data_IF_916789406262
#
_entry.id   IF_916789406262
#
_cell.length_a   1.000
_cell.length_b   1.000
_cell.length_c   1.000
_cell.angle_alpha   90.00
_cell.angle_beta   90.00
_cell.angle_gamma   90.00
#
_symmetry.space_group_name_H-M   'P 1'
#
loop_
_entity.id
_entity.type
_entity.pdbx_description
1 polymer ?
#
# COMPACT_ATOMS: atom_id res chain seq x y z
N UNK A 1 -8.21 -13.83 17.16
CA UNK A 1 -9.49 -13.19 17.22
C UNK A 1 -10.49 -13.78 16.33
N UNK A 2 -11.22 -14.34 15.99
CA UNK A 2 -12.51 -14.72 15.01
C UNK A 2 -13.15 -13.78 14.49
N UNK A 3 -12.29 -13.77 13.15
CA UNK A 3 -12.70 -12.87 11.84
C UNK A 3 -13.94 -13.37 11.14
N UNK A 4 -14.51 -14.72 11.08
CA UNK A 4 -15.36 -15.49 10.75
C UNK A 4 -15.31 -16.80 11.84
N UNK A 5 -17.32 -17.45 11.88
CA UNK A 5 -17.41 -17.94 12.74
C UNK A 5 -16.65 -19.58 12.09
N UNK A 6 -15.84 -20.00 13.31
CA UNK A 6 -15.04 -20.97 13.94
C UNK A 6 -14.09 -21.19 13.36
N UNK A 7 -13.41 -19.58 12.36
CA UNK A 7 -12.34 -19.58 12.29
C UNK A 7 -11.31 -18.68 12.81
N UNK A 8 -10.01 -18.65 13.55
CA UNK A 8 -9.45 -17.34 14.50
C UNK A 8 -8.26 -17.48 14.15
N UNK A 9 -7.91 -16.28 14.22
CA UNK A 9 -6.51 -15.46 13.60
C UNK A 9 -5.72 -15.23 15.27
N UNK A 10 -4.79 -15.47 14.76
CA UNK A 10 -3.44 -14.39 15.82
C UNK A 10 -3.29 -13.39 15.91
N UNK A 11 -3.95 -12.51 15.09
CA UNK A 11 -4.09 -10.88 14.87
C UNK A 11 -5.45 -10.77 13.87
N UNK A 12 -5.51 -9.13 14.63
CA UNK A 12 -7.27 -8.46 13.75
C UNK A 12 -6.95 -8.03 12.14
N UNK A 13 -5.73 -8.18 11.72
CA UNK A 13 -5.87 -7.67 10.36
C UNK A 13 -4.06 -7.96 9.72
N UNK A 14 -4.74 -8.47 8.14
CA UNK A 14 -3.73 -9.09 7.37
C UNK A 14 -2.92 -8.44 6.99
N UNK A 15 -1.71 -8.37 7.34
CA UNK A 15 -0.12 -7.43 7.08
C UNK A 15 0.66 -8.24 5.74
N UNK A 16 0.83 -7.34 4.65
CA UNK A 16 1.48 -8.03 3.75
C UNK A 16 2.77 -8.03 4.72
N UNK A 17 3.96 -9.35 3.85
CA UNK A 17 5.17 -9.36 4.43
C UNK A 17 4.55 -10.18 6.00
N UNK A 18 3.92 -10.20 6.45
CA UNK A 18 3.66 -11.31 7.70
C UNK A 18 3.12 -12.47 7.14
N UNK A 19 3.31 -13.24 8.85
CA UNK A 19 3.14 -14.46 9.12
C UNK A 19 1.57 -14.38 10.38
N UNK A 20 0.83 -15.22 9.14
CA UNK A 20 -0.30 -15.41 10.48
C UNK A 20 -0.30 -17.01 10.97
N UNK A 21 -1.00 -16.87 11.60
CA UNK A 21 -1.46 -18.46 12.66
C UNK A 21 -3.16 -18.64 12.41
N UNK A 22 -3.33 -19.65 11.15
CA UNK A 22 -4.87 -19.41 11.51
C UNK A 22 -5.43 -20.84 12.04
N UNK A 23 -6.30 -20.73 13.22
CA UNK A 23 -6.95 -22.00 13.81
C UNK A 23 -8.25 -22.00 13.48
N UNK A 24 -8.64 -23.76 12.84
CA UNK A 24 -10.28 -23.96 12.54
C UNK A 24 -11.09 -25.03 13.12
N UNK A 25 -11.88 -24.42 13.72
CA UNK A 25 -12.89 -25.10 14.74
C UNK A 25 -13.95 -25.53 14.36
N UNK A 26 -14.66 -25.65 12.81
CA UNK A 26 -15.51 -25.61 11.83
C UNK A 26 -16.12 -27.13 12.08
N UNK A 27 -16.93 -27.38 10.92
CA UNK A 27 -17.37 -28.68 10.59
C UNK A 27 -16.31 -30.09 10.58
N UNK A 28 -15.07 -29.82 10.26
CA UNK A 28 -14.42 -31.07 9.79
C UNK A 28 -13.68 -31.02 11.45
N UNK A 29 -13.64 -30.36 12.36
CA UNK A 29 -13.42 -30.57 13.70
C UNK A 29 -14.00 -30.97 14.48
N UNK A 30 -15.40 -30.27 14.61
CA UNK A 30 -16.80 -30.70 15.05
C UNK A 30 -16.78 -32.50 14.70
N UNK A 31 -16.41 -32.90 13.34
CA UNK A 31 -17.07 -34.15 12.76
C UNK A 31 -15.44 -35.01 13.51
N UNK A 32 -14.68 -34.45 14.32
CA UNK A 32 -13.69 -35.16 14.35
C UNK A 32 -12.87 -35.87 13.58
N UNK A 33 -12.69 -35.14 12.40
CA UNK A 33 -12.02 -35.97 11.34
C UNK A 33 -10.17 -35.84 11.52
N UNK A 34 -9.78 -37.33 10.53
CA UNK A 34 -7.93 -37.15 11.24
C UNK A 34 -7.34 -36.36 10.88
N UNK A 35 -7.69 -35.89 9.43
CA UNK A 35 -6.64 -34.68 8.81
C UNK A 35 -7.75 -33.59 8.40
N UNK A 36 -7.20 -32.53 8.28
CA UNK A 36 -7.84 -31.08 7.71
C UNK A 36 -6.84 -30.51 7.05
N UNK A 37 -6.72 -29.75 5.62
CA UNK A 37 -6.36 -29.27 4.72
C UNK A 37 -6.27 -28.25 4.61
N UNK A 38 -5.46 -27.12 4.35
CA UNK A 38 -6.26 -25.87 3.84
C UNK A 38 -5.42 -25.55 2.50
N UNK A 39 -6.31 -25.64 1.60
CA UNK A 39 -5.74 -24.71 0.17
C UNK A 39 -6.40 -23.40 0.06
N UNK A 40 -5.22 -22.78 -0.06
CA UNK A 40 -5.07 -21.23 0.10
C UNK A 40 -4.09 -20.52 -1.44
N UNK A 41 -4.59 -19.35 -1.60
CA UNK A 41 -4.18 -18.72 -2.77
C UNK A 41 -4.49 -16.90 -2.67
N UNK A 42 -3.74 -16.27 -3.49
CA UNK A 42 -4.08 -14.77 -3.29
C UNK A 42 -4.74 -14.34 -4.49
N UNK A 43 -5.02 -13.02 -4.41
CA UNK A 43 -5.70 -12.42 -5.61
C UNK A 43 -6.92 -12.89 -5.96
N UNK A 44 -7.71 -12.66 -6.95
CA UNK A 44 -8.88 -13.51 -7.55
C UNK A 44 -8.58 -14.42 -8.32
N UNK A 45 -7.18 -14.69 -8.96
CA UNK A 45 -6.65 -16.25 -9.71
C UNK A 45 -6.26 -17.03 -9.44
N UNK A 46 -6.18 -16.88 -7.82
CA UNK A 46 -5.27 -18.07 -6.58
C UNK A 46 -4.34 -18.10 -7.06
N UNK A 47 -3.27 -16.84 -6.97
CA UNK A 47 -2.09 -17.39 -7.48
C UNK A 47 -1.18 -17.86 -6.55
N UNK A 48 -0.05 -18.50 -6.73
CA UNK A 48 0.64 -19.27 -5.63
C UNK A 48 -0.44 -19.95 -4.80
N UNK A 49 -1.34 -20.92 -5.46
CA UNK A 49 -2.28 -22.17 -4.72
C UNK A 49 -1.35 -22.95 -4.26
N UNK A 50 -1.85 -23.15 -3.07
CA UNK A 50 -1.02 -24.46 -2.44
C UNK A 50 -2.38 -24.74 -1.14
N UNK A 51 -1.81 -26.21 -1.15
CA UNK A 51 -2.37 -27.08 -0.18
C UNK A 51 -1.81 -27.68 1.09
N UNK A 52 -1.76 -27.11 2.10
CA UNK A 52 -1.30 -28.28 3.03
C UNK A 52 -1.89 -28.55 4.35
N UNK A 53 -1.50 -29.75 4.49
CA UNK A 53 -2.10 -30.05 6.31
C UNK A 53 -1.90 -29.80 7.16
N UNK A 54 -3.23 -29.22 8.07
CA UNK A 54 -3.31 -28.55 9.46
C UNK A 54 -2.70 -29.60 10.47
N UNK A 55 -2.22 -29.07 11.83
CA UNK A 55 -1.65 -29.66 12.73
C UNK A 55 -3.26 -29.53 13.32
N UNK A 56 -3.45 -30.83 14.09
CA UNK A 56 -4.52 -31.10 15.05
C UNK A 56 -3.87 -30.86 16.43
N UNK A 57 -4.68 -30.06 16.88
CA UNK A 57 -4.42 -29.75 18.58
C UNK A 57 -5.76 -29.95 19.51
N UNK A 58 -5.84 -29.57 20.53
CA UNK A 58 -6.92 -29.67 21.66
C UNK A 58 -7.87 -28.43 21.34
N UNK A 59 -7.34 -26.90 20.61
CA UNK A 59 -7.77 -25.63 20.41
C UNK A 59 -8.05 -25.94 18.39
N UNK A 60 -8.32 -26.91 17.85
CA UNK A 60 -8.68 -27.04 16.55
C UNK A 60 -7.46 -27.60 15.66
N UNK A 61 -7.45 -27.04 14.25
CA UNK A 61 -6.86 -27.38 13.37
C UNK A 61 -5.67 -25.98 12.97
N UNK A 62 -4.31 -26.30 13.28
CA UNK A 62 -3.63 -25.11 13.03
C UNK A 62 -2.76 -24.66 12.25
N UNK A 63 -2.05 -23.53 11.39
CA UNK A 63 -0.88 -23.96 10.27
C UNK A 63 -0.92 -22.30 10.46
N UNK A 64 0.39 -21.73 10.06
CA UNK A 64 1.13 -21.01 9.86
C UNK A 64 1.69 -20.37 8.30
N UNK A 65 1.12 -19.44 8.23
CA UNK A 65 1.12 -18.93 6.70
C UNK A 65 1.71 -17.71 6.55
N UNK A 66 2.80 -17.57 5.61
CA UNK A 66 3.60 -16.58 5.51
C UNK A 66 2.49 -15.42 4.41
N UNK A 67 1.95 -14.02 4.68
CA UNK A 67 1.40 -13.55 3.54
C UNK A 67 1.86 -12.60 2.75
N UNK A 68 2.51 -12.90 1.22
CA UNK A 68 2.84 -12.40 0.51
C UNK A 68 2.51 -10.81 0.07
N UNK A 69 3.13 -10.08 -0.83
CA UNK A 69 2.76 -9.05 -1.01
C UNK A 69 1.69 -9.09 -2.09
N UNK A 70 0.56 -9.27 -1.69
CA UNK A 70 -0.83 -9.34 -2.29
C UNK A 70 -1.60 -8.69 -1.63
N UNK A 71 -2.97 -8.80 -2.12
CA UNK A 71 -4.41 -7.43 -1.75
C UNK A 71 -5.14 -8.27 -1.44
N UNK A 72 -5.83 -9.92 -1.23
CA UNK A 72 -6.65 -10.85 -0.97
C UNK A 72 -5.84 -12.24 -0.49
N UNK A 73 -6.30 -12.61 0.59
CA UNK A 73 -5.77 -13.82 0.61
C UNK A 73 -7.33 -14.71 0.69
N UNK A 74 -6.53 -15.83 -0.12
CA UNK A 74 -8.15 -16.57 -0.23
C UNK A 74 -8.28 -18.27 0.00
N UNK A 75 -9.53 -18.70 0.74
CA UNK A 75 -8.82 -20.10 1.60
C UNK A 75 -10.03 -21.15 1.67
N UNK A 76 -9.89 -22.23 1.76
CA UNK A 76 -11.04 -23.11 1.56
C UNK A 76 -10.71 -24.15 2.77
N UNK A 77 -11.24 -24.99 2.95
CA UNK A 77 -10.71 -26.62 4.12
C UNK A 77 -11.32 -27.91 3.20
N UNK A 78 -10.62 -28.55 3.38
CA UNK A 78 -10.08 -30.24 2.95
C UNK A 78 -9.74 -30.55 4.19
N UNK A 79 -10.62 -32.30 3.96
CA UNK A 79 -10.92 -33.43 4.95
C UNK A 79 -10.13 -34.26 4.14
N UNK A 80 -10.23 -35.41 5.04
CA UNK A 80 -8.95 -37.04 4.30
C UNK A 80 -10.42 -37.43 3.60
N UNK A 81 -11.44 -37.52 3.48
CA UNK A 81 -12.94 -37.98 2.29
C UNK A 81 -12.75 -37.04 1.64
N UNK A 82 -12.49 -35.80 0.80
CA UNK A 82 -12.10 -34.64 -0.18
C UNK A 82 -13.21 -33.95 0.28
N UNK A 83 -14.25 -33.87 1.30
CA UNK A 83 -15.09 -32.93 1.64
C UNK A 83 -14.73 -31.76 1.60
N UNK A 84 -15.37 -30.14 1.17
CA UNK A 84 -14.59 -29.08 1.29
C UNK A 84 -15.75 -28.15 2.18
N UNK A 85 -15.14 -27.71 2.63
CA UNK A 85 -15.61 -26.54 3.91
C UNK A 85 -15.14 -24.89 2.97
N UNK A 86 -15.80 -24.26 2.30
CA UNK A 86 -15.55 -23.00 1.56
C UNK A 86 -16.72 -22.19 1.79
N UNK A 87 -17.06 -21.93 3.10
CA UNK A 87 -18.16 -21.05 3.48
C UNK A 87 -19.62 -20.76 1.84
N UNK A 88 -19.98 -21.97 2.08
CA UNK A 88 -21.31 -22.22 0.98
C UNK A 88 -20.75 -21.21 -0.55
N UNK A 89 -19.93 -22.72 -1.04
CA UNK A 89 -19.19 -22.22 -2.15
C UNK A 89 -19.03 -20.49 -2.29
N UNK A 90 -18.59 -20.04 -0.96
CA UNK A 90 -17.70 -18.18 -1.74
C UNK A 90 -16.72 -18.34 -1.21
N UNK A 91 -15.99 -19.01 -0.70
CA UNK A 91 -14.61 -19.82 -0.14
C UNK A 91 -14.35 -18.08 1.29
N UNK A 92 -13.61 -18.42 1.83
CA UNK A 92 -12.99 -17.22 2.51
C UNK A 92 -12.37 -16.35 1.97
N UNK A 93 -12.17 -15.45 2.03
CA UNK A 93 -11.94 -13.96 1.34
C UNK A 93 -11.51 -12.93 2.27
N UNK A 94 -10.31 -12.70 2.77
CA UNK A 94 -9.85 -11.74 3.46
C UNK A 94 -8.93 -10.72 2.30
N UNK A 95 -8.76 -9.26 2.87
CA UNK A 95 -8.19 -8.62 2.23
C UNK A 95 -6.97 -7.92 3.41
N UNK A 96 -5.71 -7.87 2.27
CA UNK A 96 -4.27 -7.74 2.93
C UNK A 96 -4.04 -6.57 2.79
N UNK A 97 -3.26 -5.97 4.30
CA UNK A 97 -3.07 -4.36 3.84
C UNK A 97 -1.87 -3.98 4.12
N UNK A 98 -1.11 -3.10 3.57
CA UNK A 98 -0.23 -2.38 2.84
C UNK A 98 0.48 -2.00 4.74
N UNK A 99 1.70 -2.64 4.92
CA UNK A 99 2.25 -1.92 6.28
C UNK A 99 2.31 -0.37 6.49
N UNK A 100 2.42 0.05 7.24
CA UNK A 100 1.84 1.44 7.88
C UNK A 100 3.28 2.29 7.14
N UNK A 101 4.39 1.55 7.41
CA UNK A 101 5.51 1.98 6.89
C UNK A 101 5.81 1.70 5.38
N UNK A 102 5.27 1.36 4.89
CA UNK A 102 5.41 1.70 3.11
C UNK A 102 4.66 2.63 2.87
N UNK A 103 3.30 3.23 3.20
CA UNK A 103 2.72 3.97 3.13
C UNK A 103 3.48 5.52 3.04
N UNK A 104 4.06 5.08 4.42
CA UNK A 104 4.96 6.19 4.68
C UNK A 104 5.88 7.02 4.12
N UNK A 105 6.89 5.92 3.25
CA UNK A 105 8.00 5.95 2.36
C UNK A 105 7.42 6.39 0.94
N UNK A 106 6.10 6.22 0.81
CA UNK A 106 5.76 6.49 -0.94
C UNK A 106 5.37 7.61 -0.72
N UNK A 107 4.42 8.18 -0.22
CA UNK A 107 4.13 9.73 0.43
C UNK A 107 5.17 10.81 0.47
N UNK A 108 6.78 10.28 1.26
CA UNK A 108 7.61 11.37 1.51
C UNK A 108 8.76 11.20 -0.05
N UNK A 109 8.83 10.07 -0.94
CA UNK A 109 9.17 10.08 -2.06
C UNK A 109 7.88 10.83 -2.91
N UNK A 110 7.01 10.68 -2.70
CA UNK A 110 6.03 11.72 -3.66
C UNK A 110 6.35 13.15 -3.49
N UNK A 111 6.22 13.27 -2.17
CA UNK A 111 6.69 14.90 -1.83
C UNK A 111 7.89 15.50 -2.10
N UNK A 112 9.18 14.65 -1.80
CA UNK A 112 10.38 14.76 -2.37
C UNK A 112 10.15 14.88 -4.08
N UNK A 113 9.93 14.42 -4.39
CA UNK A 113 9.65 14.85 -6.23
C UNK A 113 9.23 15.74 -6.63
N UNK A 114 7.38 16.27 -6.16
CA UNK A 114 6.99 17.33 -5.98
C UNK A 114 7.54 18.52 -5.64
N UNK A 115 8.29 18.50 -4.56
CA UNK A 115 9.23 19.51 -3.84
C UNK A 115 10.19 19.86 -5.02
N UNK A 116 11.19 19.13 -5.85
CA UNK A 116 12.19 19.39 -7.14
C UNK A 116 11.62 20.05 -8.02
N UNK A 117 10.96 19.38 -8.56
CA UNK A 117 9.83 19.55 -9.55
C UNK A 117 9.29 21.40 -9.26
N UNK A 118 8.71 21.66 -8.22
CA UNK A 118 8.75 23.07 -7.80
C UNK A 118 9.53 23.87 -8.08
N UNK A 119 10.61 23.00 -7.04
CA UNK A 119 12.08 23.92 -6.77
C UNK A 119 12.71 24.39 -8.33
N UNK A 120 12.78 23.38 -9.42
CA UNK A 120 13.24 23.63 -10.98
C UNK A 120 12.27 24.73 -11.19
N UNK A 121 10.99 24.35 -11.15
CA UNK A 121 10.24 25.53 -11.99
C UNK A 121 10.85 26.47 -11.36
N UNK A 122 9.98 27.01 -10.17
CA UNK A 122 10.64 28.78 -9.71
C UNK A 122 12.20 28.94 -10.23
N UNK A 123 13.07 28.36 -10.00
CA UNK A 123 14.20 28.49 -10.82
C UNK A 123 14.83 28.87 -12.53
N UNK A 124 13.08 28.23 -12.89
CA UNK A 124 13.48 28.63 -14.66
C UNK A 124 13.08 29.72 -14.72
N UNK A 125 11.40 30.16 -13.52
CA UNK A 125 10.76 31.37 -13.48
C UNK A 125 11.68 32.75 -13.30
N UNK A 126 12.54 32.39 -12.52
CA UNK A 126 13.53 33.48 -11.80
C UNK A 126 14.53 33.96 -13.14
N UNK A 127 15.06 32.86 -13.68
CA UNK A 127 16.18 32.80 -14.83
C UNK A 127 15.58 33.60 -15.89
N UNK A 128 14.37 33.61 -16.47
CA UNK A 128 13.27 34.10 -17.89
C UNK A 128 13.43 35.31 -17.02
N UNK A 129 13.09 35.84 -15.84
CA UNK A 129 13.03 37.42 -15.07
C UNK A 129 14.27 37.76 -15.15
N UNK A 130 15.17 37.45 -15.25
CA UNK A 130 16.59 38.12 -15.09
C UNK A 130 17.17 38.13 -16.76
N UNK A 131 16.86 37.34 -17.23
CA UNK A 131 17.68 37.58 -18.66
C UNK A 131 16.46 38.51 -19.84
N UNK A 132 15.34 38.73 -19.05
CA UNK A 132 13.63 39.91 -19.58
C UNK A 132 14.74 41.38 -19.28
N UNK A 133 15.12 41.22 -18.13
CA UNK A 133 15.88 42.61 -17.41
C UNK A 133 16.78 43.21 -18.16
N UNK A 134 17.84 41.68 -18.64
CA UNK A 134 19.04 42.46 -19.26
C UNK A 134 19.08 42.57 -20.95
N UNK A 135 17.89 42.01 -21.36
CA UNK A 135 17.51 42.43 -22.70
C UNK A 135 17.12 43.52 -23.01
N UNK A 136 15.77 43.83 -22.08
CA UNK A 136 15.08 44.65 -22.36
C UNK A 136 15.41 46.28 -21.58
N UNK A 137 16.54 46.12 -20.84
CA UNK A 137 16.77 47.47 -19.67
C UNK A 137 18.38 47.66 -20.58
N UNK A 138 18.94 46.89 -20.70
CA UNK A 138 20.70 47.32 -21.20
C UNK A 138 20.43 47.88 -22.22
N UNK A 139 19.40 47.51 -23.50
CA UNK A 139 19.35 48.56 -24.80
C UNK A 139 18.83 49.93 -24.02
N UNK A 140 18.24 50.63 -23.45
CA UNK A 140 17.70 51.62 -23.05
C UNK A 140 18.75 52.46 -22.30
N UNK A 141 19.59 51.82 -21.24
CA UNK A 141 20.67 52.57 -21.33
C UNK A 141 22.09 53.10 -21.84
N UNK A 142 22.01 52.09 -22.83
CA UNK A 142 22.83 52.90 -24.23
C UNK A 142 22.36 53.75 -24.85
N UNK A 143 21.42 53.44 -25.16
CA UNK A 143 20.37 54.26 -26.12
C UNK A 143 20.05 55.80 -25.55
N UNK A 144 20.51 55.91 -24.51
CA UNK A 144 20.95 57.17 -23.50
C UNK A 144 19.35 57.94 -23.04
N UNK A 145 18.35 57.04 -22.97
CA UNK A 145 16.31 57.49 -22.91
C UNK A 145 16.26 57.29 -21.50
N UNK A 146 17.61 57.17 -20.68
CA UNK A 146 17.21 57.63 -19.01
C UNK A 146 17.16 58.72 -18.63
N UNK A 147 15.74 59.10 -19.04
CA UNK A 147 15.10 60.58 -18.55
C UNK A 147 15.31 60.73 -16.93
N UNK A 148 16.61 61.04 -16.50
CA UNK A 148 16.64 61.71 -14.78
C UNK A 148 15.36 62.54 -14.71
N UNK A 149 14.66 61.81 -13.71
CA UNK A 149 13.33 62.92 -12.53
C UNK A 149 14.50 63.63 -12.06
N UNK A 150 14.37 65.14 -12.65
CA UNK A 150 14.80 66.34 -12.12
C UNK A 150 13.99 66.12 -10.86
N UNK A 151 14.92 66.36 -9.37
CA UNK A 151 14.43 66.19 -8.12
C UNK A 151 13.82 67.62 -8.40
N UNK A 152 12.45 68.59 -8.40
CA UNK A 152 11.82 69.43 -7.93
C UNK A 152 12.52 70.13 -6.76
N UNK A 153 12.92 71.24 -6.92
CA UNK A 153 13.18 71.95 -6.04
C UNK A 153 12.27 72.64 -5.27
N UNK A 154 12.11 72.32 -4.16
CA UNK A 154 10.89 73.03 -3.56
C UNK A 154 11.62 74.70 -3.04
N UNK A 155 11.58 75.86 -3.66
CA UNK A 155 11.46 76.79 -2.77
C UNK A 155 10.89 77.69 -2.51
N UNK A 156 10.42 77.78 -1.28
CA UNK A 156 9.85 78.96 -0.29
C UNK A 156 8.31 78.61 -0.71
#
# INVERSE_FOLDING_TARGET
MELVKNIFFNTDRLVQNSTIKISYIGKFFQDNSKKVFIHYGFNENWIDSVEKEMTKSELGYQIEIDLKNYNTFNFCFKNEENKWDNNDEKNYIFNIEIPETSLITLEENGLAKSNHLRRSYLWSKKLRLAVYKILVFLPKLVSGNYKRKSKKQIEN
#
